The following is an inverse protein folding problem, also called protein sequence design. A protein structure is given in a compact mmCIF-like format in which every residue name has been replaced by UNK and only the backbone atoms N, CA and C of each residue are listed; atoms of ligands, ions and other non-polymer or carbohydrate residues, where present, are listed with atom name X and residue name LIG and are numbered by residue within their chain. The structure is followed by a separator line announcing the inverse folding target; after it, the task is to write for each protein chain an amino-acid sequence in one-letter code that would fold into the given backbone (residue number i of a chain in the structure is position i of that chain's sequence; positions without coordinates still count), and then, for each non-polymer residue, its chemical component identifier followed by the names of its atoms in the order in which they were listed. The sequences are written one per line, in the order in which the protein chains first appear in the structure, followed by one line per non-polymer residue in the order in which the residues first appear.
data_IF_357126280534
#
_entry.id   IF_357126280534
#
_cell.length_a   1.000
_cell.length_b   1.000
_cell.length_c   1.000
_cell.angle_alpha   90.00
_cell.angle_beta   90.00
_cell.angle_gamma   90.00
#
_symmetry.space_group_name_H-M   'P 1'
#
loop_
_entity.id
_entity.type
_entity.pdbx_description
1 polymer ?
#
# COMPACT_ATOMS: atom_id res chain seq x y z
N UNK A 1 -20.54 -13.76 -11.80
CA UNK A 1 -20.78 -14.92 -10.21
C UNK A 1 -22.21 -14.50 -9.46
N UNK A 2 -22.52 -15.77 -9.53
CA UNK A 2 -23.97 -15.02 -8.73
C UNK A 2 -23.59 -15.20 -7.38
N UNK A 3 -24.10 -14.97 -6.36
CA UNK A 3 -23.83 -14.65 -4.79
C UNK A 3 -24.94 -14.59 -4.05
N UNK A 4 -25.13 -15.09 -2.47
CA UNK A 4 -26.22 -14.96 -1.79
C UNK A 4 -25.59 -15.08 -0.52
N UNK A 5 -25.89 -14.24 0.61
CA UNK A 5 -25.94 -14.05 1.91
C UNK A 5 -26.82 -14.81 3.03
N UNK A 6 -26.10 -15.99 3.52
CA UNK A 6 -27.06 -16.34 4.75
C UNK A 6 -26.32 -16.67 6.24
N UNK A 7 -27.08 -16.80 7.29
CA UNK A 7 -26.40 -17.04 8.47
C UNK A 7 -26.01 -18.73 8.50
N UNK A 8 -24.63 -18.95 8.69
CA UNK A 8 -24.51 -19.89 8.77
C UNK A 8 -23.76 -20.25 10.46
N UNK A 9 -23.84 -21.53 10.72
CA UNK A 9 -22.48 -22.57 11.50
C UNK A 9 -21.32 -22.50 11.11
N UNK A 10 -20.21 -22.71 11.46
CA UNK A 10 -19.04 -23.52 10.67
C UNK A 10 -18.23 -24.03 11.83
N UNK A 11 -17.34 -25.33 11.83
CA UNK A 11 -16.51 -25.15 12.46
C UNK A 11 -15.09 -25.47 11.62
N UNK A 12 -14.57 -24.75 11.68
CA UNK A 12 -13.11 -24.87 10.80
C UNK A 12 -12.37 -26.35 10.95
N UNK A 13 -11.67 -26.70 9.96
CA UNK A 13 -11.44 -28.20 9.61
C UNK A 13 -9.85 -28.14 9.77
N UNK A 14 -9.42 -27.04 10.10
CA UNK A 14 -7.80 -26.63 10.22
C UNK A 14 -7.74 -24.97 10.09
N UNK A 15 -6.73 -25.01 11.04
CA UNK A 15 -5.97 -23.35 11.36
C UNK A 15 -4.21 -23.97 10.49
N UNK A 16 -4.45 -23.05 9.28
CA UNK A 16 -3.10 -23.01 8.05
C UNK A 16 -2.44 -21.95 8.53
N UNK A 17 -1.23 -21.72 7.90
CA UNK A 17 -0.64 -20.66 7.84
C UNK A 17 -0.38 -19.94 6.33
N UNK A 18 -0.42 -18.70 5.78
CA UNK A 18 -0.07 -19.02 4.47
C UNK A 18 1.20 -19.50 3.29
N UNK A 19 2.03 -20.02 4.82
CA UNK A 19 3.40 -20.43 3.91
C UNK A 19 2.64 -21.96 4.18
N UNK A 20 2.53 -22.50 5.22
CA UNK A 20 2.09 -24.01 4.66
C UNK A 20 1.06 -24.10 3.42
N UNK A 21 -0.04 -23.36 3.49
CA UNK A 21 -0.78 -23.46 2.18
C UNK A 21 0.30 -23.29 1.05
N UNK A 22 1.25 -22.55 1.01
CA UNK A 22 2.13 -21.68 -0.29
C UNK A 22 2.92 -23.45 -0.60
N UNK A 23 3.53 -23.94 0.74
CA UNK A 23 4.29 -25.33 0.74
C UNK A 23 3.57 -26.21 0.26
N UNK A 24 1.74 -26.79 0.58
CA UNK A 24 1.16 -27.68 0.35
C UNK A 24 0.79 -27.16 -1.66
N UNK A 25 0.45 -25.93 -2.04
CA UNK A 25 0.47 -25.87 -3.45
C UNK A 25 1.45 -25.87 -3.91
N UNK A 26 2.89 -25.87 -3.59
CA UNK A 26 4.21 -26.13 -4.46
C UNK A 26 4.35 -27.76 -4.12
N UNK A 27 3.28 -28.54 -3.37
CA UNK A 27 3.90 -30.22 -3.74
C UNK A 27 4.33 -30.52 -2.31
N UNK A 28 4.54 -29.82 -1.34
CA UNK A 28 4.92 -30.27 0.31
C UNK A 28 3.97 -29.85 1.03
N UNK A 29 3.05 -30.97 1.35
CA UNK A 29 1.83 -30.63 1.87
C UNK A 29 2.62 -31.59 3.10
N UNK A 30 2.40 -30.43 4.43
CA UNK A 30 2.46 -30.81 5.62
C UNK A 30 0.99 -31.53 6.33
N UNK A 31 1.12 -32.06 7.50
CA UNK A 31 0.05 -32.97 8.16
C UNK A 31 -1.33 -32.62 7.86
N UNK A 32 -1.21 -31.30 8.63
CA UNK A 32 -2.54 -30.20 8.31
C UNK A 32 -3.21 -29.94 7.18
N UNK A 33 -2.37 -30.06 6.21
CA UNK A 33 -2.49 -29.16 4.96
C UNK A 33 -2.89 -30.92 3.89
N UNK A 34 -2.17 -32.15 4.13
CA UNK A 34 -2.66 -33.11 3.11
C UNK A 34 -3.70 -33.40 3.08
N UNK A 35 -4.81 -34.00 4.58
CA UNK A 35 -6.19 -33.89 4.12
C UNK A 35 -7.23 -32.96 3.53
N UNK A 36 -6.42 -31.91 3.19
CA UNK A 36 -7.63 -30.98 2.61
C UNK A 36 -7.04 -30.67 1.26
N UNK A 37 -6.02 -31.32 0.24
CA UNK A 37 -5.46 -30.84 -0.93
C UNK A 37 -6.74 -30.58 -1.84
N UNK A 38 -7.27 -32.18 -2.17
CA UNK A 38 -8.17 -32.33 -3.08
C UNK A 38 -9.51 -31.95 -2.69
N UNK A 39 -10.07 -31.92 -1.37
CA UNK A 39 -11.29 -31.30 -0.87
C UNK A 39 -11.00 -29.65 -0.83
N UNK A 40 -10.26 -28.50 -0.56
CA UNK A 40 -10.33 -27.41 -0.13
C UNK A 40 -8.81 -26.98 -1.31
N UNK A 41 -7.81 -27.20 -0.81
CA UNK A 41 -6.74 -26.57 -1.02
C UNK A 41 -6.59 -26.33 -2.91
N UNK A 42 -6.79 -27.23 -3.48
CA UNK A 42 -6.72 -27.42 -4.93
C UNK A 42 -7.71 -26.66 -5.73
N UNK A 43 -9.17 -26.63 -5.25
CA UNK A 43 -10.10 -26.31 -5.80
C UNK A 43 -10.00 -24.63 -5.44
N UNK A 44 -9.40 -24.15 -4.37
CA UNK A 44 -9.54 -22.99 -4.12
C UNK A 44 -8.44 -22.04 -5.03
N UNK A 45 -7.23 -22.90 -5.60
CA UNK A 45 -6.28 -22.78 -6.48
C UNK A 45 -6.54 -22.20 -8.01
N UNK A 46 -7.69 -23.25 -8.09
CA UNK A 46 -8.40 -23.02 -9.09
C UNK A 46 -9.45 -22.35 -9.95
N UNK A 47 -9.97 -21.71 -8.35
CA UNK A 47 -10.96 -20.39 -8.30
C UNK A 47 -9.66 -19.10 -8.26
N UNK A 48 -9.02 -19.41 -7.74
CA UNK A 48 -8.03 -18.25 -7.57
C UNK A 48 -7.61 -17.93 -8.84
N UNK A 49 -7.06 -18.71 -9.87
CA UNK A 49 -6.85 -18.63 -11.17
C UNK A 49 -7.87 -18.26 -11.63
N UNK A 50 -9.35 -18.27 -11.96
CA UNK A 50 -10.09 -17.78 -12.96
C UNK A 50 -10.62 -16.58 -11.86
N UNK A 51 -10.54 -15.80 -10.74
CA UNK A 51 -10.08 -14.58 -10.17
C UNK A 51 -8.92 -13.68 -10.80
N UNK A 52 -7.69 -14.19 -10.51
CA UNK A 52 -6.78 -13.40 -11.20
C UNK A 52 -6.51 -13.25 -12.93
N UNK A 53 -7.68 -13.82 -13.45
CA UNK A 53 -8.05 -13.58 -15.13
C UNK A 53 -9.09 -12.35 -15.17
N UNK A 54 -9.94 -12.46 -13.91
CA UNK A 54 -11.20 -11.42 -14.09
C UNK A 54 -10.22 -10.25 -13.69
N UNK A 55 -9.19 -10.56 -12.76
CA UNK A 55 -8.76 -9.14 -11.74
C UNK A 55 -7.58 -8.50 -13.03
N UNK A 56 -6.90 -9.41 -14.47
CA UNK A 56 -6.23 -8.74 -15.23
C UNK A 56 -7.09 -8.02 -15.79
N UNK A 57 -7.88 -8.37 -16.55
CA UNK A 57 -9.20 -8.18 -17.45
C UNK A 57 -9.91 -6.46 -16.99
N UNK A 58 -10.22 -6.39 -15.35
CA UNK A 58 -10.47 -5.35 -14.81
C UNK A 58 -9.30 -3.88 -15.03
N UNK A 59 -8.44 -4.78 -14.86
CA UNK A 59 -7.25 -3.75 -15.11
C UNK A 59 -7.18 -3.25 -13.52
N UNK A 60 -6.93 -3.31 -12.30
CA UNK A 60 -6.23 -2.82 -11.52
C UNK A 60 -5.04 -2.40 -11.69
N UNK A 61 -5.03 -1.40 -10.50
CA UNK A 61 -3.26 -0.37 -10.90
C UNK A 61 -2.81 -1.38 -9.68
N UNK A 62 -1.61 -1.90 -10.60
CA UNK A 62 -0.38 -2.42 -10.32
C UNK A 62 0.46 -2.48 -9.38
N UNK A 63 0.89 -1.58 -8.59
CA UNK A 63 1.79 -1.14 -7.77
C UNK A 63 3.13 -2.25 -7.37
N UNK A 64 3.84 -2.07 -7.56
CA UNK A 64 5.27 -2.96 -6.76
C UNK A 64 5.64 -2.30 -5.88
N UNK A 65 5.30 -2.09 -4.83
CA UNK A 65 5.84 -1.25 -3.29
C UNK A 65 6.14 -2.17 -2.19
N UNK A 66 7.78 -2.79 -2.12
CA UNK A 66 7.65 -3.73 -1.13
C UNK A 66 6.82 -3.25 0.41
N UNK A 67 5.85 -4.19 0.87
CA UNK A 67 6.31 -3.84 2.56
C UNK A 67 7.50 -4.62 2.97
N UNK A 68 7.57 -4.58 4.46
CA UNK A 68 8.63 -4.37 5.41
C UNK A 68 8.18 -4.79 6.77
N UNK A 69 8.85 -5.99 7.06
CA UNK A 69 8.39 -7.07 8.47
C UNK A 69 9.55 -6.37 9.21
N UNK A 70 9.17 -6.16 10.64
CA UNK A 70 10.61 -6.03 11.61
C UNK A 70 10.03 -7.63 12.39
N UNK A 71 11.70 -7.90 12.56
CA UNK A 71 11.83 -9.16 13.13
C UNK A 71 12.10 -9.04 14.47
N UNK A 72 11.50 -9.68 15.95
CA UNK A 72 11.88 -9.67 16.73
C UNK A 72 11.92 -10.32 17.12
N UNK A 73 13.24 -11.08 18.24
CA UNK A 73 13.34 -11.79 19.01
C UNK A 73 12.55 -11.93 20.62
N UNK A 74 12.39 -13.01 21.21
CA UNK A 74 11.60 -13.76 22.29
C UNK A 74 11.88 -12.25 23.43
N UNK A 75 12.59 -11.64 23.33
CA UNK A 75 13.28 -10.54 24.38
C UNK A 75 12.98 -8.96 23.99
N UNK A 76 11.99 -9.14 22.94
CA UNK A 76 12.17 -7.61 21.84
C UNK A 76 12.90 -6.75 20.96
N UNK A 77 14.14 -7.24 20.87
CA UNK A 77 15.09 -6.98 20.28
C UNK A 77 15.28 -7.57 18.67
N UNK A 78 15.34 -5.98 17.97
CA UNK A 78 15.18 -6.55 16.24
C UNK A 78 16.50 -7.14 15.82
N UNK A 79 15.95 -8.33 15.47
CA UNK A 79 16.88 -8.96 14.81
C UNK A 79 17.01 -8.73 13.50
N UNK A 80 16.10 -8.19 12.49
CA UNK A 80 15.90 -7.79 11.27
C UNK A 80 15.40 -6.88 10.69
N UNK A 81 15.55 -6.51 9.33
CA UNK A 81 14.19 -5.78 8.50
C UNK A 81 13.95 -6.33 7.60
N UNK A 82 13.31 -6.75 6.93
CA UNK A 82 12.83 -7.67 5.49
C UNK A 82 11.96 -7.43 4.72
N UNK A 83 12.02 -7.38 3.39
CA UNK A 83 10.77 -7.53 2.50
C UNK A 83 9.89 -8.76 3.50
N UNK A 84 8.64 -8.06 3.25
CA UNK A 84 7.50 -9.11 3.23
C UNK A 84 7.28 -10.03 2.22
N UNK A 85 7.86 -10.95 1.96
CA UNK A 85 7.01 -12.38 0.92
C UNK A 85 5.47 -12.23 0.54
N UNK A 86 5.53 -11.55 -1.18
CA UNK A 86 4.18 -11.78 -1.77
C UNK A 86 3.87 -13.11 -2.18
N UNK A 87 3.43 -14.17 -1.25
CA UNK A 87 3.33 -15.56 -1.47
C UNK A 87 1.43 -15.51 -2.43
N UNK A 88 1.20 -16.46 -3.60
CA UNK A 88 0.06 -16.84 -3.99
C UNK A 88 -0.86 -16.87 -3.02
N UNK A 89 -0.37 -18.25 -1.98
CA UNK A 89 -1.57 -18.09 -0.86
C UNK A 89 -1.92 -16.90 0.03
N UNK A 90 -1.21 -15.69 0.03
CA UNK A 90 -1.57 -14.41 -0.05
C UNK A 90 -2.50 -14.00 -0.72
N UNK A 91 -2.30 -13.78 -1.64
CA UNK A 91 -3.32 -13.19 -2.67
C UNK A 91 -4.63 -14.08 -3.06
N UNK A 92 -4.75 -15.08 -3.34
CA UNK A 92 -5.19 -15.96 -2.62
C UNK A 92 -6.84 -15.34 -1.81
N UNK A 93 -6.52 -15.77 -0.65
CA UNK A 93 -7.19 -15.20 0.13
C UNK A 93 -7.49 -13.39 0.12
N UNK A 94 -6.58 -12.81 -0.40
CA UNK A 94 -7.50 -11.56 -0.57
C UNK A 94 -8.40 -11.46 -2.07
N UNK A 95 -8.14 -12.01 -2.94
CA UNK A 95 -9.52 -12.24 -4.44
C UNK A 95 -10.64 -12.82 -3.32
N UNK A 96 -10.68 -13.83 -2.63
CA UNK A 96 -11.75 -14.34 -2.10
C UNK A 96 -12.33 -13.11 -1.21
N UNK A 97 -11.53 -12.52 -0.55
CA UNK A 97 -12.12 -11.25 0.48
C UNK A 97 -12.72 -10.30 -0.52
N UNK A 98 -12.23 -9.98 -1.59
CA UNK A 98 -12.53 -8.87 -2.58
C UNK A 98 -13.79 -9.44 -3.48
N UNK A 99 -13.74 -10.36 -3.52
CA UNK A 99 -15.23 -10.92 -4.35
C UNK A 99 -16.35 -10.84 -3.23
N UNK A 100 -16.25 -11.32 -2.27
CA UNK A 100 -17.15 -11.31 -1.07
C UNK A 100 -17.54 -9.87 -0.53
N UNK A 101 -16.46 -8.63 -0.77
CA UNK A 101 -16.47 -7.25 -0.08
C UNK A 101 -17.59 -7.13 -1.56
N UNK A 102 -17.16 -7.16 -2.85
CA UNK A 102 -17.97 -6.75 -3.92
C UNK A 102 -19.73 -7.55 -4.12
N UNK A 103 -19.57 -8.37 -3.66
CA UNK A 103 -21.17 -9.32 -3.09
C UNK A 103 -21.67 -8.62 -2.21
N UNK A 104 -21.22 -7.98 -1.15
CA UNK A 104 -21.78 -7.47 0.05
C UNK A 104 -22.75 -6.13 -0.38
N UNK A 105 -21.63 -4.91 -1.29
CA UNK A 105 -22.02 -3.58 -1.75
C UNK A 105 -23.11 -4.06 -3.14
N UNK A 106 -23.02 -5.04 -3.86
CA UNK A 106 -23.92 -5.01 -4.24
C UNK A 106 -25.08 -6.00 -4.13
N UNK A 107 -25.46 -6.27 -2.64
CA UNK A 107 -26.46 -6.95 -2.52
C UNK A 107 -27.22 -5.44 -1.61
N UNK A 108 -26.39 -4.79 -0.91
CA UNK A 108 -26.90 -3.67 -0.60
C UNK A 108 -27.49 -2.63 -1.58
N UNK A 109 -26.73 -2.24 -2.58
CA UNK A 109 -27.20 -1.33 -3.75
C UNK A 109 -28.53 -2.35 -4.12
N UNK A 110 -28.46 -3.40 -4.66
CA UNK A 110 -29.74 -4.01 -5.07
C UNK A 110 -31.10 -3.80 -4.05
N UNK A 111 -30.74 -4.32 -2.83
CA UNK A 111 -31.98 -3.34 -1.69
C UNK A 111 -32.23 -2.15 -1.35
N UNK A 112 -31.74 -1.27 -2.05
CA UNK A 112 -31.84 0.26 -1.78
C UNK A 112 -31.55 0.62 -0.50
N UNK A 113 -30.16 -0.51 0.45
CA UNK A 113 -30.15 -0.25 1.80
C UNK A 113 -28.62 0.53 2.03
N UNK A 114 -28.55 1.59 2.96
CA UNK A 114 -27.56 1.83 3.43
C UNK A 114 -26.48 1.00 3.71
N UNK A 115 -25.36 1.74 2.82
CA UNK A 115 -23.78 0.77 2.63
C UNK A 115 -22.68 1.60 3.27
N UNK A 116 -22.12 1.17 3.68
CA UNK A 116 -20.74 1.78 4.40
C UNK A 116 -19.44 1.76 3.42
N UNK A 117 -18.85 1.89 2.47
CA UNK A 117 -18.26 1.77 0.96
C UNK A 117 -16.85 2.13 1.02
N UNK A 118 -16.00 1.23 0.80
CA UNK A 118 -14.87 1.62 0.85
C UNK A 118 -14.67 1.95 -0.23
N UNK A 119 -14.30 3.72 -0.50
CA UNK A 119 -14.49 4.62 -1.99
C UNK A 119 -12.73 4.98 -2.18
N UNK A 120 -12.77 4.78 -3.35
CA UNK A 120 -10.72 5.42 -3.54
C UNK A 120 -11.14 6.33 -5.00
N UNK A 121 -11.12 7.95 -4.63
CA UNK A 121 -11.41 8.33 -6.01
C UNK A 121 -10.44 8.56 -6.75
N UNK A 122 -10.70 9.24 -8.05
CA UNK A 122 -9.29 9.37 -9.00
C UNK A 122 -8.51 10.75 -8.00
N UNK A 123 -7.06 10.41 -8.73
CA UNK A 123 -6.33 11.72 -8.06
C UNK A 123 -6.51 12.93 -8.51
N UNK A 124 -6.36 13.83 -7.87
CA UNK A 124 -6.93 15.28 -8.38
C UNK A 124 -5.65 15.70 -9.30
N UNK A 125 -6.38 16.96 -10.13
CA UNK A 125 -5.61 17.66 -11.22
C UNK A 125 -4.37 18.05 -11.14
N UNK A 126 -4.27 18.43 -9.34
CA UNK A 126 -3.01 18.94 -9.43
C UNK A 126 -1.83 17.71 -9.17
N UNK A 127 -2.56 16.76 -8.30
CA UNK A 127 -1.39 15.29 -8.20
C UNK A 127 -1.38 14.77 -9.65
N UNK A 128 -2.03 14.68 -10.73
CA UNK A 128 -2.40 14.46 -12.08
C UNK A 128 -1.06 15.28 -12.56
N UNK A 129 -1.10 16.30 -12.76
CA UNK A 129 0.09 17.15 -13.19
C UNK A 129 1.09 17.49 -12.42
N UNK A 130 1.36 17.28 -11.78
CA UNK A 130 2.50 16.85 -10.87
C UNK A 130 3.54 15.79 -10.99
N UNK A 131 2.71 14.54 -11.40
CA UNK A 131 3.49 13.39 -12.00
C UNK A 131 3.74 13.77 -13.60
N UNK A 132 2.65 14.22 -14.16
CA UNK A 132 3.17 14.48 -15.33
C UNK A 132 4.51 14.93 -15.55
N UNK A 133 4.68 16.00 -14.88
CA UNK A 133 5.94 16.91 -14.82
C UNK A 133 7.15 15.58 -14.61
N UNK A 134 7.20 14.73 -13.68
CA UNK A 134 7.74 14.20 -12.96
C UNK A 134 8.11 13.09 -14.12
N UNK A 135 7.36 11.71 -14.27
CA UNK A 135 7.44 11.62 -15.22
C UNK A 135 7.68 12.04 -16.64
N UNK A 136 7.63 13.06 -17.34
CA UNK A 136 8.31 14.06 -18.38
C UNK A 136 9.57 14.31 -18.26
N UNK A 137 10.29 14.56 -17.10
CA UNK A 137 11.74 14.50 -16.42
C UNK A 137 12.37 12.89 -17.19
N UNK A 138 11.76 11.82 -17.34
CA UNK A 138 12.05 10.96 -17.67
C UNK A 138 11.38 10.04 -19.14
N UNK A 139 11.14 11.31 -20.03
CA UNK A 139 10.69 10.59 -21.11
C UNK A 139 9.44 9.87 -21.01
N UNK A 140 9.21 10.23 -20.23
CA UNK A 140 7.53 9.04 -19.62
C UNK A 140 6.22 9.84 -19.82
N UNK A 141 4.77 9.38 -20.58
CA UNK A 141 4.17 10.10 -20.53
C UNK A 141 2.63 9.66 -20.04
N UNK A 142 1.90 10.43 -19.23
CA UNK A 142 0.63 10.22 -19.13
C UNK A 142 -0.05 10.95 -19.96
N UNK A 143 -1.48 10.23 -20.64
CA UNK A 143 -2.09 10.86 -21.50
C UNK A 143 -3.06 11.93 -20.49
N UNK A 144 -3.68 13.03 -21.41
CA UNK A 144 -4.35 13.71 -20.99
C UNK A 144 -5.65 13.69 -21.01
N UNK A 145 -6.06 12.46 -20.89
CA UNK A 145 -7.46 12.05 -21.31
C UNK A 145 -8.49 12.50 -20.22
N UNK A 146 -9.85 13.03 -20.39
CA UNK A 146 -11.11 13.36 -19.60
C UNK A 146 -11.31 12.49 -18.70
N UNK A 147 -10.61 11.14 -18.85
CA UNK A 147 -10.94 10.54 -17.91
C UNK A 147 -9.52 9.40 -18.02
N UNK A 148 -9.03 9.04 -16.64
CA UNK A 148 -8.18 8.18 -16.38
C UNK A 148 -8.64 7.25 -15.71
N UNK A 149 -8.18 6.19 -16.52
CA UNK A 149 -8.34 4.63 -15.84
C UNK A 149 -6.99 4.18 -15.37
N UNK A 150 -6.77 3.05 -14.32
CA UNK A 150 -5.43 2.72 -14.04
C UNK A 150 -4.77 2.02 -14.73
N UNK A 151 -5.10 1.53 -15.97
CA UNK A 151 -4.61 0.94 -17.03
C UNK A 151 -3.62 1.55 -17.84
N UNK A 152 -3.78 3.18 -17.83
CA UNK A 152 -3.42 4.19 -18.41
C UNK A 152 -2.20 4.38 -17.40
N UNK A 153 -1.90 4.18 -15.78
CA UNK A 153 -0.77 3.92 -15.15
C UNK A 153 -0.09 2.39 -15.61
N UNK A 154 -0.85 2.03 -15.14
CA UNK A 154 -0.06 0.47 -15.82
C UNK A 154 0.94 0.17 -16.89
N UNK A 155 0.59 0.71 -18.23
CA UNK A 155 1.07 1.42 -18.92
C UNK A 155 2.29 2.03 -19.08
N UNK A 156 2.78 2.54 -17.83
CA UNK A 156 4.10 3.65 -17.31
C UNK A 156 4.77 2.56 -16.75
N UNK A 157 3.83 2.06 -15.46
CA UNK A 157 4.79 1.01 -14.69
C UNK A 157 5.25 0.06 -15.53
N UNK A 158 4.61 -0.93 -16.26
CA UNK A 158 5.26 -1.45 -17.23
C UNK A 158 6.34 -1.01 -17.69
N UNK A 159 6.63 -0.01 -18.58
CA UNK A 159 7.73 0.47 -18.94
C UNK A 159 9.14 0.48 -17.94
N UNK A 160 8.89 0.65 -17.36
CA UNK A 160 9.43 0.87 -15.78
C UNK A 160 10.42 -0.55 -15.30
N UNK A 161 9.34 -1.36 -15.65
CA UNK A 161 9.88 -2.55 -14.77
C UNK A 161 10.89 -3.34 -15.55
N UNK A 162 11.66 -3.37 -14.23
CA UNK A 162 13.39 -4.24 -13.77
C UNK A 162 14.35 -3.70 -14.74
N UNK A 163 13.56 -1.83 -14.95
CA UNK A 163 15.00 -0.51 -14.55
C UNK A 163 15.24 -0.09 -13.47
N UNK A 164 15.96 0.70 -13.25
CA UNK A 164 16.90 1.42 -12.22
C UNK A 164 15.72 2.39 -11.61
N UNK A 165 14.61 3.18 -12.52
CA UNK A 165 13.63 3.66 -12.39
C UNK A 165 12.35 3.32 -11.74
N UNK A 166 12.56 1.74 -11.37
CA UNK A 166 10.93 0.86 -11.15
C UNK A 166 10.41 1.27 -9.89
N UNK A 167 11.26 1.56 -8.56
CA UNK A 167 10.58 1.10 -7.22
C UNK A 167 10.26 3.07 -7.07
N UNK A 168 11.04 4.02 -7.66
CA UNK A 168 10.74 5.22 -7.82
C UNK A 168 9.50 6.02 -8.48
N UNK A 169 9.39 5.34 -9.48
CA UNK A 169 8.04 5.66 -10.56
C UNK A 169 6.82 4.80 -9.75
N UNK A 170 6.94 4.00 -9.19
CA UNK A 170 6.16 3.13 -8.37
C UNK A 170 5.27 4.01 -7.22
N UNK A 171 6.57 4.04 -6.69
CA UNK A 171 6.33 5.46 -5.07
C UNK A 171 6.00 6.68 -5.94
N UNK A 172 6.19 7.08 -6.74
CA UNK A 172 5.38 8.56 -7.27
C UNK A 172 4.21 8.33 -7.92
N UNK A 173 4.13 7.34 -8.52
CA UNK A 173 2.37 7.08 -8.62
C UNK A 173 1.72 6.81 -7.33
N UNK A 174 1.88 6.00 -6.63
CA UNK A 174 1.28 5.58 -5.16
C UNK A 174 0.76 6.69 -4.71
N UNK A 175 1.86 7.80 -4.60
CA UNK A 175 1.93 9.23 -3.64
C UNK A 175 0.75 10.17 -4.96
N UNK A 176 1.03 10.06 -5.92
CA UNK A 176 -0.33 10.74 -6.48
C UNK A 176 -1.22 10.20 -6.53
N UNK A 177 -1.83 8.94 -5.79
CA UNK A 177 -3.01 8.37 -5.94
C UNK A 177 -4.23 9.48 -4.83
N UNK A 178 -4.92 9.18 -5.05
CA UNK A 178 -6.29 9.48 -3.75
C UNK A 178 -6.02 8.39 -2.50
N UNK A 179 -6.62 9.17 -1.35
CA UNK A 179 -6.38 8.10 -0.27
C UNK A 179 -7.97 7.53 -0.14
N UNK A 180 -8.07 6.47 -0.15
CA UNK A 180 -9.43 5.57 -0.26
C UNK A 180 -9.98 5.69 1.66
N UNK A 181 -11.10 6.02 1.47
CA UNK A 181 -11.47 6.48 3.14
C UNK A 181 -12.92 5.30 2.83
N UNK A 182 -13.75 5.75 3.83
CA UNK A 182 -15.20 5.12 4.18
C UNK A 182 -15.95 6.41 4.08
N UNK A 183 -16.86 6.11 2.62
CA UNK A 183 -18.50 7.00 3.05
C UNK A 183 -19.87 6.18 2.33
N UNK A 184 -20.74 6.99 3.37
CA UNK A 184 -22.19 6.82 2.33
C UNK A 184 -22.39 6.54 0.86
N UNK A 185 -21.71 7.26 0.06
CA UNK A 185 -21.44 7.25 -1.12
C UNK A 185 -20.75 6.68 -1.71
N UNK A 186 -21.29 6.12 -2.39
CA UNK A 186 -20.06 5.14 -3.42
C UNK A 186 -19.94 6.49 -4.84
N UNK A 187 -18.76 6.16 -4.93
CA UNK A 187 -18.07 6.88 -6.23
C UNK A 187 -16.88 5.86 -6.81
N UNK A 188 -17.20 5.01 -6.32
CA UNK A 188 -16.03 3.47 -6.73
C UNK A 188 -15.09 3.74 -5.60
N UNK A 189 -14.21 2.83 -6.33
CA UNK A 189 -13.06 2.30 -6.06
C UNK A 189 -11.71 2.46 -7.16
N UNK A 190 -10.98 3.44 -7.29
CA UNK A 190 -10.07 3.43 -8.23
C UNK A 190 -9.20 2.58 -8.80
N UNK A 191 -8.07 2.26 -7.43
CA UNK A 191 -7.22 1.44 -7.39
C UNK A 191 -7.45 0.09 -7.75
N UNK A 192 -8.93 -0.27 -7.53
CA UNK A 192 -8.51 -1.09 -7.56
C UNK A 192 -10.05 -1.98 -9.00
N UNK A 193 -10.36 -0.56 -9.75
CA UNK A 193 -10.85 -0.39 -11.11
C UNK A 193 -12.93 -1.24 -10.58
N UNK A 194 -12.94 -1.07 -9.48
CA UNK A 194 -14.09 -1.47 -8.59
C UNK A 194 -15.47 -0.44 -8.68
N UNK A 195 -16.35 -0.81 -9.58
CA UNK A 195 -17.84 0.14 -9.61
C UNK A 195 -18.43 0.51 -8.01
N UNK A 196 -17.71 -0.55 -7.68
CA UNK A 196 -18.76 -0.45 -5.78
C UNK A 196 -17.53 -1.38 -4.89
N UNK A 197 -17.53 -1.34 -3.66
CA UNK A 197 -16.67 -2.00 -2.74
C UNK A 197 -17.09 -1.44 -1.35
N UNK A 198 -17.02 -2.54 -0.33
CA UNK A 198 -17.39 -2.53 0.84
C UNK A 198 -16.42 -3.40 1.51
N UNK A 199 -15.64 -3.12 2.78
CA UNK A 199 -15.54 -4.42 3.51
C UNK A 199 -16.49 -4.89 4.31
N UNK A 200 -16.09 -6.53 4.23
CA UNK A 200 -17.11 -7.04 4.67
C UNK A 200 -16.66 -8.14 5.67
N UNK A 201 -15.68 -8.23 5.18
CA UNK A 201 -14.47 -9.66 5.58
C UNK A 201 -13.69 -9.55 6.93
N UNK A 202 -13.96 -8.68 7.97
CA UNK A 202 -13.24 -8.40 9.12
C UNK A 202 -14.20 -7.51 10.02
N UNK A 203 -14.99 -7.72 10.69
CA UNK A 203 -15.74 -7.38 11.06
C UNK A 203 -15.69 -7.33 13.31
N UNK A 204 -14.22 -8.12 13.47
CA UNK A 204 -13.67 -8.40 14.81
C UNK A 204 -12.76 -7.31 14.82
N UNK A 205 -12.24 -6.68 13.47
CA UNK A 205 -11.10 -5.72 13.70
C UNK A 205 -11.55 -4.42 12.89
N UNK A 206 -12.32 -4.04 12.13
CA UNK A 206 -12.87 -3.09 11.59
C UNK A 206 -14.96 -2.71 11.86
N UNK A 207 -14.90 -1.50 12.18
CA UNK A 207 -16.19 -1.64 12.29
C UNK A 207 -16.94 -1.12 10.87
N UNK A 208 -16.44 -0.48 10.04
CA UNK A 208 -17.11 -0.86 8.54
C UNK A 208 -17.58 -1.87 8.09
N UNK A 209 -16.76 -2.72 8.31
CA UNK A 209 -17.39 -4.03 8.30
C UNK A 209 -18.75 -4.74 9.14
N UNK A 210 -18.79 -4.44 10.46
CA UNK A 210 -19.71 -4.41 11.38
C UNK A 210 -20.99 -3.89 10.74
N UNK A 211 -20.94 -2.94 10.24
CA UNK A 211 -22.26 -2.03 9.65
C UNK A 211 -22.68 -2.37 8.01
N UNK A 212 -21.83 -3.45 7.63
CA UNK A 212 -22.55 -3.89 6.61
C UNK A 212 -22.78 -5.07 6.84
N UNK A 213 -22.59 -5.83 7.72
CA UNK A 213 -22.98 -7.26 8.56
C UNK A 213 -24.47 -6.82 8.97
N UNK A 214 -24.60 -5.42 9.61
CA UNK A 214 -25.88 -5.48 10.11
C UNK A 214 -27.23 -5.05 9.30
N UNK A 215 -26.59 -3.85 8.14
CA UNK A 215 -27.23 -3.58 7.30
C UNK A 215 -27.72 -5.10 6.64
N UNK A 216 -26.68 -6.00 5.59
CA UNK A 216 -26.77 -7.01 5.28
C UNK A 216 -28.46 -8.50 6.06
N UNK A 217 -27.98 -8.19 7.84
CA UNK A 217 -28.82 -8.79 8.21
C UNK A 217 -30.42 -7.98 8.91
N UNK A 218 -30.52 -6.76 8.53
CA UNK A 218 -31.70 -5.92 8.12
C UNK A 218 -32.36 -6.47 6.82
N UNK A 219 -31.44 -6.43 5.92
CA UNK A 219 -32.11 -6.42 4.58
C UNK A 219 -32.55 -7.68 4.29
N UNK A 220 -31.73 -8.65 4.71
CA UNK A 220 -32.29 -10.24 4.18
C UNK A 220 -33.24 -10.65 5.42
N UNK A 221 -33.84 -10.08 6.36
CA UNK A 221 -34.51 -10.72 7.49
C UNK A 221 -33.83 -11.74 8.30
N UNK A 222 -32.34 -11.83 8.02
CA UNK A 222 -31.65 -12.77 8.97
C UNK A 222 -31.43 -12.55 10.36
N UNK A 223 -32.77 -12.21 11.11
CA UNK A 223 -32.46 -12.31 12.44
C UNK A 223 -32.41 -11.02 13.35
N UNK A 224 -31.84 -11.48 14.71
CA UNK A 224 -31.43 -9.77 15.46
C UNK A 224 -29.72 -9.24 14.96
N UNK A 225 -29.76 -8.26 15.33
CA UNK A 225 -28.90 -7.54 14.87
C UNK A 225 -28.71 -6.77 13.52
N UNK A 226 -29.85 -6.44 13.22
CA UNK A 226 -29.75 -5.24 11.88
C UNK A 226 -29.68 -3.87 12.10
N UNK A 227 -28.99 -3.61 10.85
CA UNK A 227 -29.37 -1.65 11.07
C UNK A 227 -30.29 -1.12 12.12
N UNK A 228 -29.78 -0.24 13.38
CA UNK A 228 -31.23 0.26 13.55
C UNK A 228 -31.24 1.79 12.73
N UNK A 229 -32.11 2.35 12.87
CA UNK A 229 -32.42 4.08 12.35
C UNK A 229 -31.53 5.20 12.60
N UNK A 230 -31.16 4.96 13.78
CA UNK A 230 -30.02 6.37 14.38
C UNK A 230 -28.87 6.11 14.04
N UNK A 231 -28.28 4.86 13.98
CA UNK A 231 -27.20 4.42 12.98
C UNK A 231 -27.30 4.73 11.62
N UNK A 232 -28.15 4.48 10.78
CA UNK A 232 -28.11 5.34 9.19
C UNK A 232 -28.13 6.60 9.81
N UNK A 233 -28.66 7.49 10.43
CA UNK A 233 -28.73 8.39 10.57
C UNK A 233 -26.60 9.75 10.56
N UNK A 234 -26.40 8.76 11.39
CA UNK A 234 -25.13 8.54 11.85
C UNK A 234 -23.70 8.26 10.84
N UNK A 235 -24.30 7.67 9.68
CA UNK A 235 -23.28 6.96 8.70
C UNK A 235 -22.37 7.81 8.26
N UNK A 236 -22.58 9.41 7.30
CA UNK A 236 -21.27 10.27 7.36
C UNK A 236 -20.52 10.79 8.42
N UNK A 237 -21.15 10.55 10.00
CA UNK A 237 -20.24 11.17 10.96
C UNK A 237 -19.15 9.84 11.49
N UNK A 238 -20.07 9.19 11.05
CA UNK A 238 -19.31 7.46 11.35
C UNK A 238 -18.05 6.90 10.28
N UNK A 239 -18.71 6.95 9.08
CA UNK A 239 -16.92 7.26 8.63
C UNK A 239 -16.37 8.35 8.06
N UNK A 240 -16.77 9.40 8.80
CA UNK A 240 -14.97 10.40 8.92
C UNK A 240 -14.14 9.77 10.07
N UNK A 241 -15.07 9.11 11.14
CA UNK A 241 -14.27 8.92 12.12
C UNK A 241 -13.66 7.70 11.91
N UNK A 242 -14.29 6.08 11.30
CA UNK A 242 -13.67 5.66 10.97
C UNK A 242 -12.42 5.52 9.89
N UNK A 243 -12.45 6.40 9.48
CA UNK A 243 -11.32 7.14 8.21
C UNK A 243 -10.16 8.19 8.93
N UNK A 244 -10.72 8.34 10.14
CA UNK A 244 -9.77 8.91 10.70
C UNK A 244 -9.04 8.24 11.64
N UNK A 245 -9.51 7.73 12.11
CA UNK A 245 -9.03 6.28 13.15
C UNK A 245 -8.27 5.75 12.08
N UNK A 246 -8.88 5.38 11.08
CA UNK A 246 -7.78 4.30 10.34
C UNK A 246 -6.18 4.87 10.05
N UNK A 247 -5.93 6.23 9.36
CA UNK A 247 -5.33 7.19 9.25
C UNK A 247 -4.35 7.44 10.36
N UNK A 248 -4.83 7.57 11.98
CA UNK A 248 -4.20 7.35 12.78
C UNK A 248 -3.44 5.95 13.55
N UNK A 249 -3.91 4.90 13.13
CA UNK A 249 -3.35 3.61 13.16
C UNK A 249 -2.32 3.26 12.50
N UNK A 250 -2.20 3.85 11.23
CA UNK A 250 -1.75 3.49 9.82
C UNK A 250 -0.40 4.39 10.07
N UNK A 251 -0.70 5.83 10.66
CA UNK A 251 0.35 6.58 11.49
C UNK A 251 0.98 5.94 12.37
N UNK A 252 0.67 5.35 13.50
CA UNK A 252 1.31 4.78 14.91
C UNK A 252 1.84 3.56 14.30
N UNK A 253 1.55 2.96 12.94
CA UNK A 253 2.11 1.58 12.54
C UNK A 253 3.84 2.12 11.92
N UNK A 254 3.54 2.91 11.34
CA UNK A 254 4.81 3.63 10.35
C UNK A 254 6.05 4.12 11.40
N UNK A 255 5.39 4.69 12.03
CA UNK A 255 6.40 5.60 13.55
C UNK A 255 6.78 4.61 13.81
N UNK A 256 6.11 3.51 14.76
CA UNK A 256 6.82 1.74 15.10
C UNK A 256 7.58 1.61 14.20
N UNK A 257 7.41 1.00 12.97
CA UNK A 257 8.34 0.92 12.15
C UNK A 257 9.65 1.56 11.99
N UNK A 258 9.29 2.86 12.13
CA UNK A 258 10.38 3.74 12.00
C UNK A 258 11.47 3.82 13.15
N UNK A 259 10.82 3.54 14.16
CA UNK A 259 11.49 3.73 15.67
C UNK A 259 12.63 2.26 15.63
N UNK A 260 11.42 0.93 15.07
CA UNK A 260 12.45 -0.37 15.00
C UNK A 260 13.69 -0.21 14.24
N UNK A 261 13.89 0.69 13.23
CA UNK A 261 14.54 0.73 12.02
C UNK A 261 15.40 1.68 12.39
N UNK A 262 15.23 3.22 12.95
CA UNK A 262 16.98 3.36 13.94
C UNK A 262 17.38 2.64 15.11
N UNK A 263 16.39 1.54 15.43
CA UNK A 263 17.15 1.08 16.64
C UNK A 263 18.02 -0.35 16.04
N UNK A 264 17.65 -0.84 15.14
CA UNK A 264 18.47 -1.51 14.48
C UNK A 264 19.91 -1.10 13.40
N UNK A 265 19.69 -0.14 13.69
CA UNK A 265 20.91 0.91 12.52
C UNK A 265 21.34 1.32 13.57
N UNK A 266 21.06 1.79 14.93
CA UNK A 266 21.78 2.76 16.00
C UNK A 266 23.11 2.28 15.84
N UNK A 267 23.70 0.63 16.14
CA UNK A 267 24.93 0.08 16.41
C UNK A 267 25.79 0.04 15.06
N UNK A 268 25.17 1.00 13.72
CA UNK A 268 26.07 1.24 12.45
C UNK A 268 26.06 2.49 12.16
N UNK A 269 26.33 3.31 12.75
CA UNK A 269 26.08 4.90 12.96
C UNK A 269 28.07 4.89 12.41
N UNK A 270 28.18 5.74 11.47
CA UNK A 270 29.48 5.64 10.61
C UNK A 270 29.59 4.80 9.55
N UNK A 271 28.75 4.06 9.11
CA UNK A 271 28.57 2.69 8.24
C UNK A 271 27.82 3.60 7.34
N UNK A 272 28.44 2.81 5.64
CA UNK A 272 28.19 3.52 4.48
C UNK A 272 27.09 2.36 3.96
N UNK A 273 25.98 3.34 3.17
CA UNK A 273 24.95 2.53 2.90
C UNK A 273 24.58 2.97 1.26
N UNK A 274 24.17 2.06 0.38
CA UNK A 274 23.50 2.17 -0.72
C UNK A 274 21.83 3.17 -0.61
N UNK A 275 21.78 4.01 -1.51
CA UNK A 275 20.22 4.12 -1.51
C UNK A 275 19.68 5.34 -2.60
N UNK A 276 18.75 5.71 -2.54
CA UNK A 276 17.79 6.23 -3.32
C UNK A 276 17.47 7.76 -2.86
N UNK A 277 17.54 8.97 -3.60
CA UNK A 277 16.66 10.10 -3.27
C UNK A 277 15.45 9.52 -3.09
N UNK A 278 14.51 9.30 -2.03
CA UNK A 278 13.38 8.80 -2.31
C UNK A 278 12.20 10.42 -1.90
N UNK A 279 12.92 11.19 -1.45
CA UNK A 279 11.93 13.00 -1.37
C UNK A 279 12.72 13.96 -1.88
N UNK A 280 11.96 15.02 -1.78
CA UNK A 280 13.14 16.52 -2.22
C UNK A 280 12.31 17.72 -1.96
N UNK A 281 12.99 18.56 -0.32
CA UNK A 281 12.61 19.28 0.21
C UNK A 281 13.50 20.67 0.13
N UNK A 282 13.36 22.04 0.49
CA UNK A 282 13.61 22.84 0.86
C UNK A 282 14.67 22.68 2.04
N UNK A 283 14.56 21.64 2.93
CA UNK A 283 15.71 21.83 4.15
C UNK A 283 16.62 20.06 3.58
N UNK A 284 16.21 19.73 2.67
CA UNK A 284 16.77 18.17 2.18
C UNK A 284 16.32 17.17 1.65
N UNK A 285 16.55 16.65 1.33
CA UNK A 285 17.09 15.31 0.59
C UNK A 285 16.86 13.78 1.62
N UNK A 286 15.48 13.32 1.45
CA UNK A 286 15.20 12.19 2.00
C UNK A 286 15.42 11.27 1.30
N UNK A 287 16.65 10.01 1.88
CA UNK A 287 17.08 9.16 1.46
C UNK A 287 16.42 7.83 1.91
N UNK A 288 15.89 6.80 0.74
CA UNK A 288 15.54 5.77 1.37
C UNK A 288 16.75 4.45 1.03
N UNK A 289 17.69 3.95 2.05
CA UNK A 289 18.70 2.81 1.75
C UNK A 289 17.78 1.59 0.81
N UNK A 290 19.17 1.00 0.07
CA UNK A 290 18.58 -0.26 -0.41
C UNK A 290 18.05 -1.26 0.12
N UNK A 291 18.72 -1.81 1.09
CA UNK A 291 18.95 -3.20 1.72
C UNK A 291 17.92 -3.01 2.70
N UNK A 292 17.45 -2.06 3.59
CA UNK A 292 16.46 -2.08 5.20
C UNK A 292 15.68 -1.77 4.58
N UNK A 293 15.60 -0.43 3.91
CA UNK A 293 14.86 0.87 3.56
C UNK A 293 14.57 1.94 3.70
N UNK A 294 15.10 2.31 5.42
CA UNK A 294 14.98 2.59 6.12
C UNK A 294 14.92 4.20 5.51
N UNK A 295 14.32 4.84 5.40
CA UNK A 295 14.60 6.68 5.29
C UNK A 295 15.03 7.63 6.24
N UNK A 296 16.04 8.48 5.78
CA UNK A 296 16.52 9.53 6.50
C UNK A 296 17.07 10.69 5.73
N UNK A 297 17.43 12.05 6.56
CA UNK A 297 17.51 13.29 6.44
C UNK A 297 18.96 13.21 5.60
N UNK A 298 19.32 13.85 4.55
CA UNK A 298 20.31 14.88 4.20
C UNK A 298 20.12 16.01 3.79
N UNK A 299 20.36 16.84 5.04
CA UNK A 299 20.07 18.32 5.39
C UNK A 299 21.09 19.02 4.16
N UNK A 300 20.26 20.24 3.80
CA UNK A 300 20.69 20.79 2.84
C UNK A 300 21.99 21.44 2.90
N UNK A 301 22.31 21.97 4.36
CA UNK A 301 23.73 22.29 4.70
C UNK A 301 24.80 21.75 4.86
N UNK A 302 24.44 20.49 4.92
CA UNK A 302 25.46 19.19 4.90
C UNK A 302 25.71 18.75 3.16
N UNK A 303 25.54 19.41 2.24
CA UNK A 303 25.96 19.16 0.55
C UNK A 303 27.16 19.93 0.28
N UNK A 304 27.97 19.40 -0.07
CA UNK A 304 28.78 19.73 -0.24
C UNK A 304 28.96 21.12 -1.54
N UNK A 305 29.97 21.84 -1.07
CA UNK A 305 30.10 23.27 -2.26
C UNK A 305 29.24 23.68 -2.50
N UNK A 306 28.54 24.43 -2.01
CA UNK A 306 27.49 25.12 -2.53
C UNK A 306 26.43 25.53 -1.24
N UNK A 307 25.55 26.59 -1.96
CA UNK A 307 24.07 26.98 -1.53
C UNK A 307 22.82 26.09 -2.56
N UNK A 308 22.16 25.04 -1.83
CA UNK A 308 21.14 24.74 -2.55
C UNK A 308 19.74 24.98 -2.55
N UNK A 309 19.26 25.33 -3.90
CA UNK A 309 18.07 25.93 -3.89
C UNK A 309 17.32 24.82 -4.35
N UNK A 310 15.65 24.93 -3.92
CA UNK A 310 14.87 24.32 -3.99
C UNK A 310 13.90 24.55 -5.25
N UNK A 311 14.02 22.97 -6.54
CA UNK A 311 13.40 23.22 -7.50
C UNK A 311 12.00 22.08 -7.14
N UNK A 312 10.77 22.85 -7.19
CA UNK A 312 9.67 21.97 -7.10
C UNK A 312 9.30 21.19 -8.35
N UNK A 313 9.53 21.92 -9.58
CA UNK A 313 9.18 21.30 -10.93
C UNK A 313 10.06 20.02 -11.28
N UNK A 314 11.13 20.21 -10.90
CA UNK A 314 12.56 19.19 -10.88
C UNK A 314 12.79 18.34 -10.19
N UNK A 315 11.72 18.76 -8.88
CA UNK A 315 11.64 17.50 -7.54
C UNK A 315 13.47 17.71 -7.62
N UNK A 316 14.15 18.92 -7.42
CA UNK A 316 15.80 18.60 -7.12
C UNK A 316 16.16 19.90 -6.23
N UNK A 317 16.99 19.51 -5.91
CA UNK A 317 18.28 20.66 -5.11
C UNK A 317 18.82 21.14 -5.90
N UNK A 318 19.43 22.29 -6.02
CA UNK A 318 20.42 22.58 -7.26
C UNK A 318 21.10 23.84 -7.13
N UNK A 319 22.77 23.51 -7.14
CA UNK A 319 23.73 24.68 -6.31
C UNK A 319 23.44 25.46 -7.07
N UNK A 320 23.48 26.87 -6.77
CA UNK A 320 23.62 28.14 -7.48
C UNK A 320 24.69 28.41 -7.70
N UNK A 321 26.31 27.95 -7.88
CA UNK A 321 27.43 27.86 -8.32
C UNK A 321 27.80 27.18 -9.17
N UNK A 322 27.57 25.55 -8.90
CA UNK A 322 27.88 25.08 -9.11
C UNK A 322 27.34 23.80 -10.25
N UNK A 323 25.68 24.73 -9.89
CA UNK A 323 24.70 24.36 -11.09
C UNK A 323 24.76 22.28 -10.74
N UNK A 324 24.73 21.62 -9.39
CA UNK A 324 25.54 20.05 -8.95
C UNK A 324 24.02 20.07 -8.34
N UNK A 325 22.56 19.21 -9.42
CA UNK A 325 21.39 18.89 -8.87
C UNK A 325 21.47 17.74 -8.39
N UNK A 326 20.78 17.72 -7.52
CA UNK A 326 20.50 16.33 -6.64
C UNK A 326 18.91 15.89 -6.88
N UNK A 327 18.51 14.56 -7.51
CA UNK A 327 16.87 15.05 -7.58
C UNK A 327 16.40 13.63 -7.38
N UNK A 328 15.52 13.51 -7.45
CA UNK A 328 14.14 12.33 -6.74
C UNK A 328 14.52 11.67 -7.60
N UNK A 329 15.25 10.76 -7.12
CA UNK A 329 15.67 9.12 -8.12
C UNK A 329 16.91 8.76 -7.56
N UNK A 330 17.74 9.78 -7.90
CA UNK A 330 19.37 9.65 -8.06
C UNK A 330 20.04 8.40 -7.22
N UNK A 331 20.18 8.03 -7.47
CA UNK A 331 21.65 6.62 -6.66
C UNK A 331 22.69 7.36 -5.75
N UNK A 332 22.83 7.24 -4.67
CA UNK A 332 23.72 7.81 -3.16
C UNK A 332 24.06 6.86 -2.88
N UNK A 333 25.49 6.96 -2.32
CA UNK A 333 25.99 6.44 -1.28
C UNK A 333 26.07 7.23 -0.11
N UNK A 334 25.33 6.80 0.92
CA UNK A 334 25.36 7.68 2.42
C UNK A 334 26.16 6.74 3.27
N UNK A 335 26.79 8.09 4.23
CA UNK A 335 27.15 7.56 5.46
C UNK A 335 25.63 8.02 6.67
N UNK A 336 25.57 6.97 7.51
CA UNK A 336 25.00 7.22 8.56
C UNK A 336 26.03 8.04 9.55
N UNK A 337 25.10 9.41 10.18
CA UNK A 337 25.49 9.88 10.94
C UNK A 337 25.11 9.81 12.51
N UNK A 338 23.72 9.82 12.51
CA UNK A 338 22.71 9.96 13.95
C UNK A 338 21.65 8.60 13.45
N UNK A 339 21.11 7.72 14.16
CA UNK A 339 19.99 7.06 14.78
C UNK A 339 19.53 7.76 15.43
N UNK A 340 18.06 7.66 15.65
CA UNK A 340 17.60 8.34 16.74
C UNK A 340 16.23 7.37 17.41
N UNK A 341 16.37 5.90 18.13
CA UNK A 341 15.34 5.00 18.30
C UNK A 341 14.10 5.73 18.40
N UNK A 342 14.50 7.04 19.32
CA UNK A 342 12.87 7.22 20.34
C UNK A 342 11.98 8.10 18.91
N UNK A 343 12.42 8.48 18.39
CA UNK A 343 11.95 9.47 16.93
C UNK A 343 11.76 8.73 15.70
N UNK A 344 12.59 7.64 15.70
CA UNK A 344 12.55 6.88 13.98
C UNK A 344 13.48 7.52 13.16
N UNK A 345 14.13 8.53 13.85
CA UNK A 345 15.11 9.47 12.80
C UNK A 345 16.09 8.95 12.34
N UNK A 346 16.90 9.06 11.40
CA UNK A 346 18.41 9.09 10.74
C UNK A 346 18.62 9.75 10.27
N UNK A 347 20.00 10.83 10.80
CA UNK A 347 20.53 11.78 9.87
C UNK A 347 21.57 11.19 8.94
N UNK A 348 22.15 11.56 7.57
CA UNK A 348 22.74 11.07 6.56
C UNK A 348 23.77 12.51 6.29
N UNK A 349 25.13 11.72 5.69
CA UNK A 349 25.53 12.55 4.39
C UNK A 349 25.92 11.95 2.92
N UNK A 350 25.62 12.78 2.47
CA UNK A 350 26.16 12.21 1.14
C UNK A 350 27.64 11.74 0.35
N UNK A 351 28.34 10.71 0.59
CA UNK A 351 29.38 10.65 0.30
C UNK A 351 30.00 10.30 -1.15
N UNK A 352 28.58 10.09 -1.86
CA UNK A 352 28.91 9.48 -3.38
C UNK A 352 27.46 10.03 -3.79
N UNK A 353 27.47 11.00 -4.78
CA UNK A 353 25.78 10.98 -6.21
C UNK A 353 26.54 10.55 -7.07
N UNK A 354 25.41 9.73 -7.70
CA UNK A 354 25.55 9.55 -9.06
C UNK A 354 24.50 9.98 -10.01
N UNK A 355 24.38 10.61 -10.23
CA UNK A 355 23.12 11.49 -10.67
C UNK A 355 23.37 11.70 -11.96
N UNK A 356 22.43 11.78 -13.19
CA UNK A 356 22.97 12.15 -14.33
C UNK A 356 23.24 13.86 -14.67
N UNK A 357 24.61 13.61 -14.90
CA UNK A 357 24.68 15.21 -15.29
C UNK A 357 24.41 15.57 -16.28
N UNK A 358 23.68 16.54 -16.38
CA UNK A 358 23.23 17.61 -17.58
C UNK A 358 24.18 18.27 -18.10
#
# INVERSE_FOLDING_TARGET
LRHAFTRGLMRSAARLTYEQVQAAKNGKPGDLARPLMASAIEPLFGAFASLMKAREKRGVLDLNVPERKVMLNDQGQVLGIEPRPQLDSHRLIEEFMIAANVAAAETLERMHLPCMYRVHAEPTADKLEALREFLGSMNLHLARGQHLEPAHFNQILARVKDTANEVLVNQVVLRSQAQALYSPENVGHFGLALKRYAHFTSPIRRYSDLLVHRALIKGLKAGPGGLDSHEVEGFAATAEHISATERRAAAAERDAVDRYTALFLADRVGALFTGRIGGVTRFGLFVSLDDTGADGLVTAASLPGDYYVHDERSHSLIGRRTRKSYRLGDPVTVRLLEAVPVTGGLLFEIVKHTGAKR
#
